data_IF_700663918960
#
_entry.id   IF_700663918960
#
_cell.length_a   1.000
_cell.length_b   1.000
_cell.length_c   1.000
_cell.angle_alpha   90.00
_cell.angle_beta   90.00
_cell.angle_gamma   90.00
#
_symmetry.space_group_name_H-M   'P 1'
#
loop_
_entity.id
_entity.type
_entity.pdbx_description
1 polymer ?
#
# COMPACT_ATOMS: atom_id res chain seq x y z
N UNK A 1 10.90 21.21 6.90
CA UNK A 1 11.68 20.78 6.14
C UNK A 1 11.44 18.98 5.93
N UNK A 2 10.42 18.30 5.57
CA UNK A 2 10.82 16.81 5.82
C UNK A 2 12.42 16.48 5.05
N UNK A 3 13.16 15.80 5.92
CA UNK A 3 14.45 15.75 5.10
C UNK A 3 14.61 14.69 4.49
N UNK A 4 15.45 15.05 3.22
CA UNK A 4 15.27 14.16 2.11
C UNK A 4 15.94 12.57 2.57
N UNK A 5 16.40 12.51 3.69
CA UNK A 5 17.22 11.53 4.36
C UNK A 5 16.17 10.10 4.59
N UNK A 6 14.89 10.19 5.28
CA UNK A 6 13.78 9.32 5.66
C UNK A 6 13.47 8.55 3.72
N UNK A 7 13.71 9.33 2.63
CA UNK A 7 12.70 8.30 1.35
C UNK A 7 13.63 7.40 1.04
N UNK A 8 13.50 6.18 0.12
CA UNK A 8 14.33 5.50 -0.27
C UNK A 8 13.08 5.39 -1.40
N UNK A 9 14.25 5.43 -2.48
CA UNK A 9 13.77 4.88 -4.13
C UNK A 9 13.61 3.63 -4.54
N UNK A 10 12.82 3.12 -5.22
CA UNK A 10 13.11 1.75 -6.03
C UNK A 10 13.59 0.41 -5.26
N UNK A 11 12.73 0.78 -3.53
CA UNK A 11 13.31 -0.31 -2.63
C UNK A 11 12.06 -0.11 -1.42
N UNK A 12 12.29 -0.99 -0.79
CA UNK A 12 11.29 -0.88 0.37
C UNK A 12 12.02 -0.05 1.34
N UNK A 13 11.77 0.63 2.54
CA UNK A 13 12.53 0.62 4.03
C UNK A 13 12.36 -0.46 4.47
N UNK A 14 13.96 -0.45 5.52
CA UNK A 14 14.11 -1.42 6.56
C UNK A 14 12.99 -1.45 7.54
N UNK A 15 12.45 -2.79 7.73
CA UNK A 15 11.44 -2.88 9.02
C UNK A 15 9.96 -2.25 8.88
N UNK A 16 10.04 -1.88 7.42
CA UNK A 16 8.76 -1.93 6.87
C UNK A 16 7.21 -2.73 7.03
N UNK A 17 6.36 -2.81 7.68
CA UNK A 17 5.29 -3.71 8.17
C UNK A 17 5.05 -4.60 7.03
N UNK A 18 4.78 -6.20 7.45
CA UNK A 18 4.67 -7.22 6.23
C UNK A 18 3.29 -6.94 5.87
N UNK A 19 3.25 -6.19 4.36
CA UNK A 19 1.87 -6.34 4.07
C UNK A 19 2.25 -6.64 2.42
N UNK A 20 1.05 -7.41 1.85
CA UNK A 20 1.41 -8.41 0.62
C UNK A 20 1.60 -7.25 -0.44
N UNK A 21 2.35 -7.90 -1.56
CA UNK A 21 2.84 -7.25 -2.45
C UNK A 21 2.46 -7.88 -3.59
N UNK A 22 2.12 -7.34 -4.39
CA UNK A 22 1.53 -7.77 -6.03
C UNK A 22 2.61 -8.33 -6.59
N UNK A 23 2.44 -9.82 -7.09
CA UNK A 23 3.77 -10.02 -7.66
C UNK A 23 4.15 -9.09 -9.33
N UNK A 24 5.64 -8.92 -9.04
CA UNK A 24 6.00 -8.02 -10.22
C UNK A 24 5.72 -6.45 -10.51
N UNK A 25 4.82 -5.92 -8.99
CA UNK A 25 4.75 -4.72 -8.61
C UNK A 25 6.07 -3.69 -8.24
N UNK A 26 6.30 -2.93 -8.91
CA UNK A 26 7.71 -2.15 -8.73
C UNK A 26 7.51 -1.16 -7.74
N UNK A 27 8.18 -0.98 -7.15
CA UNK A 27 8.17 0.35 -6.16
C UNK A 27 9.02 1.51 -6.00
N UNK A 28 8.09 2.50 -6.31
CA UNK A 28 9.08 3.52 -6.63
C UNK A 28 9.30 4.24 -5.69
N UNK A 29 8.81 4.51 -4.31
CA UNK A 29 9.43 4.93 -3.06
C UNK A 29 8.72 4.79 -2.00
N UNK A 30 9.47 4.84 -0.90
CA UNK A 30 9.08 4.47 0.29
C UNK A 30 9.64 5.59 1.07
N UNK A 31 9.17 5.46 2.60
CA UNK A 31 9.69 6.02 3.81
C UNK A 31 9.34 5.29 4.91
N UNK A 32 10.07 5.90 6.10
CA UNK A 32 9.75 5.67 7.51
C UNK A 32 10.25 6.36 8.16
N UNK A 33 9.28 6.97 9.37
CA UNK A 33 9.62 8.15 10.31
C UNK A 33 8.61 7.72 11.83
N UNK A 34 9.52 7.86 12.72
CA UNK A 34 9.04 7.75 14.49
C UNK A 34 8.02 6.34 14.01
N UNK A 35 8.05 5.24 13.24
CA UNK A 35 7.67 3.75 13.43
C UNK A 35 6.50 4.03 12.48
N UNK A 36 6.17 5.55 11.65
CA UNK A 36 4.95 5.69 10.75
C UNK A 36 5.88 4.69 9.44
N UNK A 37 5.39 4.28 8.17
CA UNK A 37 5.77 4.32 7.40
C UNK A 37 4.73 4.28 6.06
N UNK A 38 5.22 4.57 4.66
CA UNK A 38 4.78 4.97 3.68
C UNK A 38 5.54 4.35 2.60
N UNK A 39 4.71 3.46 1.55
CA UNK A 39 5.40 3.11 -0.19
C UNK A 39 4.51 3.20 -0.91
N UNK A 40 5.01 3.36 -2.47
CA UNK A 40 4.05 3.75 -3.01
C UNK A 40 4.93 2.36 -4.52
N UNK A 41 3.80 2.03 -5.49
CA UNK A 41 4.13 0.53 -6.10
C UNK A 41 3.38 1.02 -7.71
N UNK A 42 3.78 0.43 -8.51
CA UNK A 42 3.06 0.35 -9.30
C UNK A 42 3.03 -0.79 -9.80
N UNK A 43 1.90 -1.64 -10.61
CA UNK A 43 1.95 -2.91 -10.89
C UNK A 43 0.74 -3.13 -12.26
N UNK A 44 1.56 -3.64 -13.70
CA UNK A 44 0.66 -3.46 -14.29
C UNK A 44 -0.15 -4.37 -14.84
N UNK A 45 -0.87 -5.33 -13.37
CA UNK A 45 -2.00 -5.79 -13.47
C UNK A 45 -2.74 -4.85 -13.34
N UNK A 46 -4.30 -5.03 -14.06
CA UNK A 46 -6.10 -4.68 -13.74
C UNK A 46 -6.02 -4.07 -12.13
N UNK A 47 -6.85 -2.89 -12.56
CA UNK A 47 -7.44 -2.63 -11.17
C UNK A 47 -8.34 -3.68 -10.00
N UNK A 48 -8.92 -4.27 -11.06
CA UNK A 48 -9.95 -5.47 -10.29
C UNK A 48 -8.83 -6.61 -9.45
N UNK A 49 -7.78 -7.26 -10.60
CA UNK A 49 -7.23 -8.12 -10.08
C UNK A 49 -6.26 -7.81 -8.69
N UNK A 50 -5.64 -6.32 -8.59
CA UNK A 50 -4.81 -6.25 -7.25
C UNK A 50 -6.08 -5.94 -6.27
N UNK A 51 -7.22 -5.18 -6.37
CA UNK A 51 -8.13 -4.91 -5.36
C UNK A 51 -8.47 -6.62 -5.27
N UNK A 52 -9.00 -7.30 -5.40
CA UNK A 52 -8.94 -8.95 -4.92
C UNK A 52 -8.24 -9.11 -4.60
N UNK A 53 -6.73 -9.33 -4.78
CA UNK A 53 -5.27 -9.58 -3.99
C UNK A 53 -4.98 -8.88 -2.44
N UNK A 54 -5.72 -7.71 -2.69
CA UNK A 54 -5.25 -7.26 -0.93
C UNK A 54 -6.67 -7.75 -0.44
N UNK A 55 -7.85 -8.16 -0.71
CA UNK A 55 -9.18 -7.98 -0.48
C UNK A 55 -8.43 -9.15 0.64
N UNK A 56 -8.08 -10.42 -0.58
CA UNK A 56 -7.60 -11.92 0.41
C UNK A 56 -6.53 -11.68 1.44
N UNK A 57 -5.12 -11.11 0.64
CA UNK A 57 -4.32 -11.12 1.46
C UNK A 57 -4.16 -11.28 2.40
N UNK A 58 -4.78 -10.07 2.54
CA UNK A 58 -4.55 -8.87 3.72
C UNK A 58 -4.86 -9.14 5.00
N UNK A 59 -6.11 -9.93 5.11
CA UNK A 59 -6.80 -10.87 5.90
C UNK A 59 -5.82 -12.42 6.53
N UNK A 60 -5.36 -13.08 5.17
CA UNK A 60 -4.59 -14.09 5.20
C UNK A 60 -3.12 -13.47 6.55
N UNK A 61 -2.72 -12.15 6.56
CA UNK A 61 -1.41 -11.81 6.90
C UNK A 61 -2.14 -11.49 8.47
N UNK A 62 -3.03 -11.34 8.77
CA UNK A 62 -3.80 -11.49 10.11
C UNK A 62 -4.39 -9.91 10.17
N UNK A 63 -4.32 -9.06 9.00
CA UNK A 63 -4.97 -7.88 9.19
C UNK A 63 -6.50 -7.65 9.30
N UNK A 64 -6.95 -6.84 10.26
CA UNK A 64 -8.49 -6.89 9.95
C UNK A 64 -8.78 -5.49 9.06
N UNK A 65 -9.87 -5.98 7.97
CA UNK A 65 -9.91 -4.93 6.48
C UNK A 65 -11.10 -4.59 6.97
N UNK A 66 -11.15 -2.91 6.05
CA UNK A 66 -12.68 -2.59 5.66
C UNK A 66 -12.57 -2.01 4.19
N UNK A 67 -12.67 -2.67 3.37
CA UNK A 67 -12.80 -1.76 1.99
C UNK A 67 -13.73 -0.39 2.01
N UNK A 68 -13.28 0.82 1.20
CA UNK A 68 -14.13 1.51 1.09
C UNK A 68 -14.09 2.30 -0.34
N UNK A 69 -14.98 1.76 -1.23
CA UNK A 69 -14.94 2.09 -2.48
C UNK A 69 -15.30 3.81 -3.05
N UNK A 70 -13.86 4.69 -3.30
CA UNK A 70 -14.17 6.16 -3.27
C UNK A 70 -14.82 6.23 -4.51
N UNK A 71 -14.44 5.66 -5.81
CA UNK A 71 -15.54 5.64 -7.02
C UNK A 71 -14.92 4.35 -7.71
N UNK A 72 -14.99 4.27 -9.13
CA UNK A 72 -14.61 3.29 -10.03
C UNK A 72 -13.04 3.26 -9.72
N UNK A 73 -12.53 3.66 -10.04
CA UNK A 73 -10.80 4.24 -9.93
C UNK A 73 -10.09 4.10 -8.94
N UNK A 74 -10.84 4.19 -7.37
CA UNK A 74 -10.66 4.18 -6.55
C UNK A 74 -10.50 3.65 -5.35
N UNK A 75 -10.39 2.78 -4.78
CA UNK A 75 -10.68 1.63 -3.65
C UNK A 75 -9.14 1.85 -2.32
N UNK A 76 -10.13 2.40 -1.12
CA UNK A 76 -9.38 2.09 0.28
C UNK A 76 -9.48 1.24 1.21
N UNK A 77 -8.57 -0.25 1.42
CA UNK A 77 -8.70 -0.41 2.36
C UNK A 77 -7.73 -0.04 3.52
N UNK A 78 -8.98 -0.01 4.35
CA UNK A 78 -8.68 0.73 6.09
C UNK A 78 -7.89 -0.60 6.69
N UNK A 79 -7.02 -0.49 7.18
CA UNK A 79 -6.33 -2.08 7.82
C UNK A 79 -6.08 -1.75 9.03
N UNK A 80 -6.33 -2.96 10.20
CA UNK A 80 -5.67 -2.83 11.36
C UNK A 80 -5.45 -4.23 12.22
N UNK A 81 -4.06 -4.25 12.96
CA UNK A 81 -4.60 -5.02 13.80
C UNK A 81 -3.83 -4.42 15.31
N UNK A 82 -3.46 -5.92 16.00
CA UNK A 82 -3.13 -5.43 17.53
C UNK A 82 -2.02 -4.30 17.63
N UNK A 83 -0.88 -3.83 17.11
CA UNK A 83 -0.30 -2.94 17.32
C UNK A 83 0.14 -1.73 16.53
N UNK A 84 -0.62 -2.00 14.57
CA UNK A 84 -0.66 -1.29 13.65
C UNK A 84 -1.74 -0.99 13.10
N UNK A 85 -1.97 0.17 12.39
CA UNK A 85 -2.93 0.78 11.87
C UNK A 85 -2.75 1.57 10.40
N UNK A 86 -3.43 1.67 9.51
CA UNK A 86 -3.01 2.32 8.09
C UNK A 86 -4.43 1.80 7.10
N UNK A 87 -3.79 1.96 5.85
CA UNK A 87 -4.14 2.11 4.89
C UNK A 87 -3.80 1.75 3.13
N UNK A 88 -4.61 1.12 2.45
CA UNK A 88 -3.86 0.46 1.38
C UNK A 88 -4.63 0.98 0.32
N UNK A 89 -4.53 1.61 -0.70
CA UNK A 89 -5.06 2.89 -1.53
C UNK A 89 -4.64 2.12 -2.57
N UNK A 90 -5.85 1.67 -3.59
CA UNK A 90 -5.19 1.03 -4.78
C UNK A 90 -6.73 2.14 -5.99
N UNK A 91 -5.45 2.65 -7.48
CA UNK A 91 -6.25 3.15 -7.91
C UNK A 91 -6.07 2.92 -9.18
N UNK A 92 -6.43 3.54 -10.01
CA UNK A 92 -5.87 3.69 -11.54
C UNK A 92 -5.10 4.55 -11.51
N UNK A 93 -3.62 4.49 -12.32
CA UNK A 93 -2.51 5.69 -12.57
C UNK A 93 -2.76 5.81 -13.34
N UNK A 94 -2.17 7.17 -13.45
CA UNK A 94 -2.48 8.41 -14.73
C UNK A 94 -2.68 7.59 -16.11
N UNK A 95 -1.66 7.04 -16.08
CA UNK A 95 -1.54 6.47 -17.88
C UNK A 95 -3.00 5.72 -18.34
N UNK A 96 -3.73 5.08 -16.90
CA UNK A 96 -4.64 4.59 -17.76
C UNK A 96 -4.89 3.21 -17.56
N UNK A 97 -3.58 2.49 -17.56
CA UNK A 97 -3.58 0.92 -17.93
C UNK A 97 -2.84 0.49 -16.65
N UNK A 98 -2.44 1.18 -15.67
CA UNK A 98 -1.72 0.83 -14.73
C UNK A 98 -2.36 0.47 -13.32
N UNK A 99 -1.71 0.20 -12.59
CA UNK A 99 -2.52 0.50 -11.48
C UNK A 99 -1.58 0.91 -10.02
N UNK A 100 -1.72 2.19 -9.49
CA UNK A 100 -0.91 2.68 -8.19
C UNK A 100 -1.59 2.09 -7.20
N UNK A 101 0.05 1.97 -6.10
CA UNK A 101 -0.76 1.37 -5.21
C UNK A 101 -0.07 1.91 -4.00
N UNK A 102 -0.39 1.94 -2.97
CA UNK A 102 0.10 3.04 -1.72
C UNK A 102 -0.59 2.66 -0.44
N UNK A 103 0.42 2.24 0.20
CA UNK A 103 0.50 2.18 1.44
C UNK A 103 0.99 2.42 2.77
N UNK A 104 0.15 3.28 3.56
CA UNK A 104 0.63 3.95 4.59
C UNK A 104 -0.11 2.92 6.08
N UNK A 105 0.80 3.43 7.01
CA UNK A 105 1.19 2.66 8.14
C UNK A 105 1.62 3.16 9.24
N UNK A 106 0.83 2.89 10.95
CA UNK A 106 1.65 3.71 11.78
C UNK A 106 1.57 3.14 12.82
N UNK A 107 1.67 3.29 13.84
CA UNK A 107 1.44 2.57 15.14
C UNK A 107 -0.05 2.68 15.47
N UNK A 108 -0.65 1.93 16.24
CA UNK A 108 -2.22 1.95 16.92
C UNK A 108 -2.16 3.24 18.01
#
# INVERSE_FOLDING_TARGET
PVNSQEFLKGAVVKGFPQTPLVKGAQVLESYSNEGNFGAAFISDESLAKVVNFYSDSLKQLGWETTLKKRSDTNYIFEIKNTTQKGSVIVNTAADSQKTAISIFISPR
#
